data_IF_202692743488
#
_entry.id   IF_202692743488
#
_cell.length_a   1.000
_cell.length_b   1.000
_cell.length_c   1.000
_cell.angle_alpha   90.00
_cell.angle_beta   90.00
_cell.angle_gamma   90.00
#
_symmetry.space_group_name_H-M   'P 1'
#
loop_
_entity.id
_entity.type
_entity.pdbx_description
1 polymer ?
#
# COMPACT_ATOMS: atom_id res chain seq x y z
N UNK A 1 46.78 -16.96 6.27
CA UNK A 1 45.96 -16.65 4.97
C UNK A 1 46.85 -15.42 3.94
N UNK A 2 46.13 -15.56 2.83
CA UNK A 2 46.87 -14.79 1.55
C UNK A 2 46.74 -13.45 1.58
N UNK A 3 47.30 -12.48 1.24
CA UNK A 3 47.28 -11.12 0.62
C UNK A 3 46.23 -11.21 -0.19
N UNK A 4 45.59 -10.28 -0.06
CA UNK A 4 44.72 -10.20 -1.79
C UNK A 4 45.79 -9.66 -2.59
N UNK A 5 45.48 -10.38 -3.76
CA UNK A 5 45.83 -10.19 -5.01
C UNK A 5 45.53 -9.48 -6.16
N UNK A 6 45.65 -9.14 -7.10
CA UNK A 6 45.31 -8.33 -8.07
C UNK A 6 43.87 -9.33 -8.64
N UNK A 7 43.90 -10.17 -9.17
CA UNK A 7 43.20 -11.13 -9.53
C UNK A 7 41.70 -11.23 -8.94
N UNK A 8 42.29 -11.55 -7.60
CA UNK A 8 40.92 -11.80 -6.41
C UNK A 8 41.11 -10.21 -5.90
N UNK A 9 41.16 -8.84 -6.55
CA UNK A 9 40.15 -7.72 -6.60
C UNK A 9 39.79 -7.09 -7.63
N UNK A 10 40.21 -8.11 -8.65
CA UNK A 10 38.63 -7.72 -9.73
C UNK A 10 37.66 -8.75 -9.75
N UNK A 11 37.99 -10.08 -9.20
CA UNK A 11 37.13 -11.17 -9.08
C UNK A 11 35.82 -10.87 -7.76
N UNK A 12 36.58 -9.96 -6.88
CA UNK A 12 35.95 -9.11 -5.80
C UNK A 12 34.86 -8.09 -6.20
N UNK A 13 35.60 -7.43 -7.49
CA UNK A 13 34.61 -6.33 -7.80
C UNK A 13 34.00 -6.61 -8.69
N UNK A 14 34.11 -7.19 -9.62
CA UNK A 14 33.23 -7.71 -10.46
C UNK A 14 31.98 -8.96 -9.59
N UNK A 15 32.31 -9.48 -8.54
CA UNK A 15 31.31 -10.03 -7.52
C UNK A 15 30.46 -9.03 -6.67
N UNK A 16 30.95 -7.72 -6.43
CA UNK A 16 29.99 -6.68 -6.02
C UNK A 16 29.23 -6.28 -6.79
N UNK A 17 29.91 -5.61 -8.64
CA UNK A 17 28.89 -5.04 -8.92
C UNK A 17 27.71 -5.89 -9.36
N UNK A 18 27.78 -7.48 -9.65
CA UNK A 18 26.80 -8.19 -9.36
C UNK A 18 25.72 -8.21 -8.26
N UNK A 19 26.17 -7.85 -6.97
CA UNK A 19 25.49 -8.55 -5.51
C UNK A 19 25.00 -6.96 -5.23
N UNK A 20 25.68 -5.70 -5.76
CA UNK A 20 25.22 -4.37 -5.82
C UNK A 20 23.70 -4.16 -6.84
N UNK A 21 23.52 -4.96 -7.87
CA UNK A 21 21.89 -5.28 -8.09
C UNK A 21 20.57 -6.12 -7.33
N UNK A 22 21.35 -6.03 -6.09
CA UNK A 22 20.41 -6.89 -5.72
C UNK A 22 20.76 -6.40 -3.97
N UNK A 23 21.27 -5.82 -3.60
CA UNK A 23 21.79 -4.73 -2.27
C UNK A 23 20.94 -3.42 -2.39
N UNK A 24 20.21 -3.45 -0.68
CA UNK A 24 19.45 -2.09 -1.02
C UNK A 24 20.53 -0.66 -0.44
N UNK A 25 21.18 -1.34 0.36
CA UNK A 25 22.34 -0.46 0.83
C UNK A 25 23.86 -0.60 0.80
N UNK A 26 24.64 0.35 0.69
CA UNK A 26 26.14 0.26 0.57
C UNK A 26 26.64 -0.47 1.74
N UNK A 27 26.14 -0.46 3.02
CA UNK A 27 26.37 -1.41 3.92
C UNK A 27 26.62 -2.93 4.13
N UNK A 28 25.36 -2.89 3.65
CA UNK A 28 24.91 -4.34 3.30
C UNK A 28 25.92 -4.63 2.21
N UNK A 29 25.98 -3.97 1.29
CA UNK A 29 27.17 -4.49 0.26
C UNK A 29 28.45 -4.97 0.68
N UNK A 30 29.02 -4.00 1.81
CA UNK A 30 30.06 -3.70 2.23
C UNK A 30 30.34 -5.44 3.02
N UNK A 31 28.88 -5.87 3.55
CA UNK A 31 29.18 -6.96 4.67
C UNK A 31 29.20 -8.09 3.80
N UNK A 32 28.01 -8.15 2.75
CA UNK A 32 28.32 -8.93 2.03
C UNK A 32 29.64 -9.69 1.30
N UNK A 33 30.45 -8.42 0.62
CA UNK A 33 31.87 -8.76 0.58
C UNK A 33 32.82 -9.01 1.80
N UNK A 34 32.48 -8.92 2.90
CA UNK A 34 32.98 -9.18 4.39
C UNK A 34 32.95 -10.79 3.82
N UNK A 35 31.90 -11.26 4.10
CA UNK A 35 31.24 -12.66 3.98
C UNK A 35 32.16 -13.43 2.72
N UNK A 36 32.08 -12.73 1.35
CA UNK A 36 32.45 -13.15 0.56
C UNK A 36 33.95 -13.71 0.82
N UNK A 37 34.66 -12.51 1.09
CA UNK A 37 36.57 -12.68 1.16
C UNK A 37 37.05 -13.52 2.83
N UNK A 38 35.57 -13.38 3.59
CA UNK A 38 35.71 -14.57 4.88
C UNK A 38 35.90 -16.31 3.93
N UNK A 39 34.76 -16.48 3.26
CA UNK A 39 34.82 -17.56 2.44
C UNK A 39 35.91 -18.23 1.84
N UNK A 40 36.07 -17.51 1.50
CA UNK A 40 37.77 -17.50 0.39
C UNK A 40 39.01 -17.81 0.80
N UNK A 41 38.73 -17.55 2.27
CA UNK A 41 39.80 -17.38 3.35
C UNK A 41 41.39 -16.43 2.76
N UNK A 42 40.58 -15.39 2.25
CA UNK A 42 41.14 -14.01 2.05
C UNK A 42 41.49 -13.17 3.45
N UNK A 43 42.75 -12.76 3.46
CA UNK A 43 42.66 -11.52 4.50
C UNK A 43 42.03 -10.26 3.85
N UNK A 44 41.05 -10.18 4.62
CA UNK A 44 40.17 -8.90 4.76
C UNK A 44 41.13 -7.27 4.85
N UNK A 45 41.43 -6.79 3.39
CA UNK A 45 41.63 -6.04 3.61
C UNK A 45 41.54 -4.32 4.49
N UNK A 46 42.47 -3.46 4.24
CA UNK A 46 42.18 -2.07 4.76
C UNK A 46 40.49 -1.90 4.75
N UNK A 47 39.48 -1.46 5.85
CA UNK A 47 38.47 -0.73 5.90
C UNK A 47 38.04 0.51 4.74
N UNK A 48 39.24 1.32 4.58
CA UNK A 48 38.85 2.37 3.65
C UNK A 48 38.91 2.00 2.09
N UNK A 49 39.76 0.82 1.61
CA UNK A 49 40.47 0.48 0.21
C UNK A 49 38.81 -0.18 -0.17
N UNK A 50 38.29 -0.89 1.06
CA UNK A 50 36.59 -1.97 0.53
C UNK A 50 35.50 -1.00 0.48
N UNK A 51 35.74 0.06 1.41
CA UNK A 51 34.91 1.03 0.84
C UNK A 51 35.10 2.18 0.01
N UNK A 52 36.25 2.12 -0.23
CA UNK A 52 36.54 3.18 -1.60
C UNK A 52 35.52 2.26 -3.19
N UNK A 53 35.89 1.05 -3.05
CA UNK A 53 35.66 0.00 -3.97
C UNK A 53 34.11 0.08 -3.83
N UNK A 54 33.58 -0.23 -2.70
CA UNK A 54 32.42 -0.43 -2.77
C UNK A 54 31.32 0.84 -2.80
N UNK A 55 32.07 2.24 -2.88
CA UNK A 55 31.27 3.11 -3.20
C UNK A 55 31.73 3.63 -4.83
N UNK A 56 32.35 2.98 -5.44
CA UNK A 56 32.52 2.72 -6.91
C UNK A 56 31.17 2.15 -7.36
N UNK A 57 31.50 1.33 -7.18
CA UNK A 57 30.56 -0.04 -7.40
C UNK A 57 29.08 0.76 -7.85
N UNK A 58 29.00 1.20 -6.18
CA UNK A 58 27.67 1.82 -5.83
C UNK A 58 27.09 3.19 -6.76
N UNK A 59 28.12 3.73 -7.00
CA UNK A 59 27.99 4.74 -7.61
C UNK A 59 27.98 4.82 -9.84
N UNK A 60 28.80 3.87 -9.60
CA UNK A 60 28.06 2.77 -11.17
C UNK A 60 26.86 2.44 -11.55
N UNK A 61 26.21 1.41 -10.26
CA UNK A 61 25.04 0.79 -10.14
C UNK A 61 24.09 2.08 -10.31
N UNK A 62 24.13 3.07 -9.23
CA UNK A 62 23.30 4.47 -9.86
C UNK A 62 23.42 4.95 -11.01
N UNK A 63 24.33 5.07 -11.52
CA UNK A 63 24.53 5.65 -13.09
C UNK A 63 23.95 4.63 -14.05
N UNK A 64 23.83 3.74 -13.77
CA UNK A 64 23.37 2.46 -14.71
C UNK A 64 21.75 2.47 -14.71
N UNK A 65 20.96 2.69 -13.50
CA UNK A 65 19.80 2.64 -13.14
C UNK A 65 19.20 4.58 -13.52
N UNK A 66 19.74 5.08 -13.37
CA UNK A 66 19.54 6.77 -14.47
C UNK A 66 19.31 6.57 -15.44
N UNK A 67 20.58 5.96 -16.25
CA UNK A 67 20.41 6.05 -17.99
C UNK A 67 19.26 4.74 -18.34
N UNK A 68 18.84 3.78 -17.56
CA UNK A 68 17.85 3.09 -17.58
C UNK A 68 16.59 4.01 -17.26
N UNK A 69 16.23 4.72 -16.21
CA UNK A 69 15.06 5.48 -16.67
C UNK A 69 14.76 6.66 -17.31
N UNK A 70 16.66 7.19 -18.01
CA UNK A 70 16.20 8.36 -18.81
C UNK A 70 16.16 8.01 -20.24
N UNK A 71 16.18 6.47 -20.62
CA UNK A 71 15.71 5.53 -21.71
C UNK A 71 14.48 5.08 -21.63
N UNK A 72 13.94 4.89 -20.56
CA UNK A 72 12.58 4.57 -20.40
C UNK A 72 11.12 5.94 -20.11
N UNK A 73 11.80 7.11 -19.88
CA UNK A 73 10.97 8.13 -18.83
C UNK A 73 11.12 9.27 -20.15
N UNK A 74 10.77 9.77 -20.54
CA UNK A 74 10.80 10.99 -21.48
C UNK A 74 11.08 12.21 -20.68
N UNK A 75 12.25 13.33 -20.95
CA UNK A 75 12.42 14.02 -19.95
C UNK A 75 11.64 15.01 -19.78
N UNK A 76 10.66 15.24 -20.87
CA UNK A 76 8.83 16.24 -20.57
C UNK A 76 8.28 15.45 -19.60
N UNK A 77 8.16 14.72 -19.75
CA UNK A 77 7.38 13.52 -18.24
C UNK A 77 7.67 13.97 -16.94
N UNK A 78 9.08 13.80 -16.99
CA UNK A 78 10.19 14.10 -16.05
C UNK A 78 9.85 15.53 -15.17
N UNK A 79 10.13 16.28 -16.18
CA UNK A 79 9.97 17.58 -15.96
C UNK A 79 8.36 17.74 -14.89
N UNK A 80 7.59 17.52 -15.96
CA UNK A 80 6.10 17.64 -15.93
C UNK A 80 5.69 16.70 -14.52
N UNK A 81 6.23 15.75 -13.97
CA UNK A 81 6.50 15.36 -12.83
C UNK A 81 6.63 15.99 -11.46
N UNK A 82 8.16 16.70 -11.52
CA UNK A 82 8.97 17.56 -10.80
C UNK A 82 7.95 18.95 -10.32
N UNK A 83 7.60 19.01 -11.78
CA UNK A 83 6.38 20.51 -11.29
C UNK A 83 5.20 20.45 -10.44
N UNK A 84 4.54 19.28 -11.26
CA UNK A 84 3.64 18.61 -10.61
C UNK A 84 3.37 18.41 -9.12
N UNK A 85 4.70 17.56 -8.46
CA UNK A 85 5.14 17.50 -7.20
C UNK A 85 5.14 18.63 -6.62
N UNK A 86 5.77 19.78 -7.18
CA UNK A 86 6.48 21.06 -6.05
C UNK A 86 5.20 22.29 -6.21
N UNK A 87 4.18 22.01 -7.27
CA UNK A 87 2.88 22.49 -6.84
C UNK A 87 1.96 22.45 -5.53
N UNK A 88 1.30 23.37 -4.90
CA UNK A 88 0.56 23.45 -3.67
C UNK A 88 -0.78 22.66 -4.09
N UNK A 89 -0.81 21.93 -3.34
CA UNK A 89 -2.55 20.86 -2.98
C UNK A 89 -3.51 21.77 -2.68
N UNK A 90 -4.65 21.92 -3.58
CA UNK A 90 -5.74 22.67 -3.54
C UNK A 90 -6.22 22.31 -2.19
N UNK A 91 -6.36 21.26 -1.45
CA UNK A 91 -7.28 20.85 -0.10
C UNK A 91 -6.21 20.90 1.08
N UNK A 92 -5.09 21.32 0.82
CA UNK A 92 -4.26 21.09 2.21
C UNK A 92 -3.16 22.12 1.74
N UNK A 93 -2.75 22.54 3.10
CA UNK A 93 -1.64 23.61 3.56
C UNK A 93 -0.29 22.77 2.97
N UNK A 94 0.05 22.09 2.03
CA UNK A 94 1.32 21.18 1.96
C UNK A 94 1.28 21.09 0.21
N UNK A 95 2.56 20.29 -0.44
CA UNK A 95 3.26 20.41 -1.45
C UNK A 95 1.98 18.95 -1.66
N UNK A 96 2.21 19.00 -3.15
CA UNK A 96 1.64 17.55 -3.62
C UNK A 96 2.01 16.59 -3.52
N UNK A 97 3.68 16.36 -3.16
CA UNK A 97 4.41 15.70 -2.74
C UNK A 97 4.42 15.01 -1.46
N UNK A 98 3.98 16.05 -0.43
CA UNK A 98 3.50 15.77 1.38
C UNK A 98 2.26 15.34 1.30
N UNK A 99 1.55 15.36 0.11
CA UNK A 99 0.08 14.48 0.22
C UNK A 99 0.02 13.51 -0.42
N UNK A 100 0.93 13.15 -1.17
CA UNK A 100 1.55 11.96 -1.66
C UNK A 100 2.32 11.05 -0.84
N UNK A 101 3.13 11.69 0.38
CA UNK A 101 3.82 11.22 1.45
C UNK A 101 2.70 10.36 2.40
N UNK A 102 1.25 11.10 2.48
CA UNK A 102 0.32 10.79 3.64
C UNK A 102 0.23 9.51 3.54
N UNK A 103 0.04 8.47 4.23
CA UNK A 103 -0.07 7.38 3.87
C UNK A 103 -1.71 7.52 3.89
N UNK A 104 -2.82 6.09 4.04
CA UNK A 104 -3.89 6.58 3.46
C UNK A 104 -4.08 5.87 4.89
N UNK A 105 -5.41 6.33 5.27
CA UNK A 105 -5.76 6.34 6.98
C UNK A 105 -6.71 4.73 6.59
N UNK A 106 -7.94 4.87 7.68
CA UNK A 106 -8.30 3.69 7.68
C UNK A 106 -9.66 3.57 6.27
N UNK A 107 -10.56 2.25 6.09
CA UNK A 107 -11.27 2.02 5.19
C UNK A 107 -12.48 2.38 5.03
N UNK A 108 -12.77 3.62 5.54
CA UNK A 108 -13.87 4.58 5.35
C UNK A 108 -13.71 5.74 4.14
N UNK A 109 -15.27 5.72 3.53
CA UNK A 109 -15.45 6.17 2.26
C UNK A 109 -14.36 7.08 1.67
N UNK A 110 -14.35 8.11 2.89
CA UNK A 110 -13.73 9.44 2.66
C UNK A 110 -12.24 9.11 2.39
N UNK A 111 -11.04 8.08 3.03
CA UNK A 111 -10.26 7.73 2.82
C UNK A 111 -10.44 6.80 0.98
N UNK A 112 -11.08 6.23 1.04
CA UNK A 112 -11.14 5.62 -0.59
C UNK A 112 -10.92 6.43 -1.68
N UNK A 113 -11.83 7.74 -1.25
CA UNK A 113 -12.26 8.68 -2.15
C UNK A 113 -10.63 9.01 -2.50
N UNK A 114 -10.46 9.72 -1.36
CA UNK A 114 -8.90 10.00 -1.11
C UNK A 114 -7.49 9.16 -1.61
N UNK A 115 -7.71 8.34 -1.49
CA UNK A 115 -6.91 6.52 -1.81
C UNK A 115 -7.07 7.00 -3.65
N UNK A 116 -8.23 7.19 -4.28
CA UNK A 116 -8.40 7.12 -5.52
C UNK A 116 -8.32 8.49 -5.88
N UNK A 117 -8.08 9.61 -5.22
CA UNK A 117 -7.50 11.24 -5.88
C UNK A 117 -6.00 10.74 -6.05
N UNK A 118 -5.20 10.70 -5.20
CA UNK A 118 -3.94 9.70 -5.36
C UNK A 118 -3.60 9.13 -6.50
N UNK A 119 -3.88 7.94 -6.92
CA UNK A 119 -3.91 7.12 -7.80
C UNK A 119 -4.12 7.97 -9.00
N UNK A 120 -5.46 8.57 -9.51
CA UNK A 120 -5.75 8.77 -10.43
C UNK A 120 -4.68 10.45 -11.15
N UNK A 121 -4.41 11.21 -9.98
CA UNK A 121 -3.21 12.14 -10.17
C UNK A 121 -1.79 11.47 -10.43
N UNK A 122 -1.09 10.18 -9.76
CA UNK A 122 -0.50 9.02 -10.40
C UNK A 122 -0.60 8.81 -11.93
N UNK A 123 -2.04 8.33 -11.96
CA UNK A 123 -2.04 8.16 -13.43
C UNK A 123 -2.12 9.20 -14.40
N UNK A 124 -2.40 10.17 -14.48
CA UNK A 124 -2.42 11.63 -15.19
C UNK A 124 -1.26 12.41 -15.31
N UNK A 125 0.44 12.32 -14.32
CA UNK A 125 1.31 11.98 -14.88
C UNK A 125 1.73 10.77 -15.82
N UNK A 126 1.58 9.90 -15.58
CA UNK A 126 1.71 8.82 -16.69
C UNK A 126 2.51 7.59 -16.06
N UNK A 127 2.70 7.73 -14.91
CA UNK A 127 3.34 7.11 -13.99
C UNK A 127 3.29 5.52 -14.33
N UNK A 128 1.80 5.12 -14.40
CA UNK A 128 1.65 3.73 -14.86
C UNK A 128 2.05 2.98 -16.11
N UNK A 129 3.03 4.11 -16.98
CA UNK A 129 3.53 3.31 -18.16
C UNK A 129 4.96 3.85 -18.37
N UNK A 130 5.42 3.77 -17.24
CA UNK A 130 7.03 3.67 -16.78
C UNK A 130 7.53 2.06 -16.45
N UNK A 131 7.88 1.37 -17.86
CA UNK A 131 8.44 -0.03 -17.46
C UNK A 131 9.85 -0.07 -16.84
N UNK A 132 9.94 0.15 -15.52
CA UNK A 132 10.94 -0.08 -14.52
C UNK A 132 11.11 -1.63 -13.92
N UNK A 133 10.93 -2.62 -14.07
CA UNK A 133 10.66 -3.91 -14.08
C UNK A 133 12.25 -4.70 -14.03
N UNK A 134 13.10 -3.96 -14.80
CA UNK A 134 14.46 -4.53 -14.67
C UNK A 134 14.78 -4.03 -13.40
N UNK A 135 14.57 -3.35 -12.74
CA UNK A 135 14.85 -3.45 -11.19
C UNK A 135 13.85 -3.91 -10.08
N UNK A 136 14.31 -4.60 -9.71
CA UNK A 136 14.19 -5.04 -8.14
C UNK A 136 13.21 -4.80 -7.47
N UNK A 137 11.58 -4.77 -6.80
CA UNK A 137 10.62 -4.15 -6.76
C UNK A 137 11.16 -4.18 -4.84
N UNK A 138 11.91 -4.55 -4.29
CA UNK A 138 12.67 -4.09 -3.12
C UNK A 138 13.57 -3.35 -3.41
N UNK A 139 14.58 -2.94 -4.30
CA UNK A 139 15.58 -1.70 -4.72
C UNK A 139 14.61 -0.31 -5.00
N UNK A 140 13.50 -0.73 -5.76
CA UNK A 140 13.07 0.35 -5.68
C UNK A 140 12.00 1.21 -4.85
N UNK A 141 11.90 0.37 -3.80
CA UNK A 141 11.31 0.68 -2.85
C UNK A 141 12.56 1.14 -1.42
N UNK A 142 13.58 0.39 -1.60
CA UNK A 142 14.60 1.10 -0.87
C UNK A 142 15.25 2.62 -1.36
N UNK A 143 15.04 2.90 -2.42
CA UNK A 143 15.06 4.45 -2.78
C UNK A 143 13.49 4.79 -2.88
N UNK A 144 12.53 5.05 -2.83
CA UNK A 144 10.99 5.22 -2.32
C UNK A 144 11.20 5.96 -0.59
N UNK A 145 11.87 5.02 -0.08
CA UNK A 145 11.84 4.91 1.25
C UNK A 145 12.52 6.48 1.76
N UNK A 146 13.99 6.47 0.94
CA UNK A 146 14.94 7.70 1.21
C UNK A 146 14.45 8.96 0.93
N UNK A 147 12.83 9.11 -0.16
CA UNK A 147 12.37 9.99 0.04
C UNK A 147 11.46 10.23 0.78
N UNK A 148 10.82 9.45 1.56
CA UNK A 148 9.81 9.18 1.95
C UNK A 148 10.22 9.48 3.43
N UNK A 149 11.46 8.77 4.21
CA UNK A 149 12.34 9.83 5.28
C UNK A 149 12.61 10.88 5.23
N UNK A 150 13.23 11.79 4.57
CA UNK A 150 13.36 12.61 3.79
C UNK A 150 12.34 13.79 4.10
N UNK A 151 12.60 15.16 5.37
CA UNK A 151 11.71 16.33 5.74
C UNK A 151 11.60 16.77 4.00
N UNK A 152 10.71 17.38 3.84
CA UNK A 152 10.04 18.22 2.45
C UNK A 152 11.41 19.35 2.18
N UNK A 153 11.68 20.17 3.27
CA UNK A 153 13.05 20.95 2.54
C UNK A 153 14.01 20.63 2.06
N UNK A 154 14.75 19.75 2.94
CA UNK A 154 15.82 18.67 2.61
C UNK A 154 15.95 17.64 1.32
N UNK A 155 13.89 17.81 0.74
CA UNK A 155 13.72 16.87 -0.40
C UNK A 155 14.27 18.01 -1.87
N UNK A 156 13.97 19.29 -1.77
CA UNK A 156 13.28 20.49 -2.45
C UNK A 156 15.09 20.41 -2.44
N UNK A 157 16.07 20.13 -1.75
CA UNK A 157 17.90 20.66 -1.59
C UNK A 157 18.26 19.48 -2.37
N UNK A 158 17.80 18.34 -3.16
CA UNK A 158 18.38 17.59 -3.75
C UNK A 158 18.77 17.99 -4.98
N UNK A 159 19.63 17.65 -6.15
CA UNK A 159 19.71 18.09 -7.17
C UNK A 159 20.21 17.28 -7.91
N UNK A 160 20.32 17.19 -9.20
CA UNK A 160 20.83 16.24 -10.48
C UNK A 160 20.37 15.09 -10.43
N UNK A 161 20.96 13.97 -10.31
CA UNK A 161 20.63 12.63 -11.11
C UNK A 161 20.13 12.14 -9.82
N UNK A 162 20.30 12.02 -8.82
CA UNK A 162 19.88 11.75 -7.14
C UNK A 162 18.33 11.43 -7.28
N UNK A 163 17.91 13.33 -7.44
CA UNK A 163 16.77 13.32 -7.12
C UNK A 163 15.95 12.84 -8.39
N UNK A 164 16.11 13.11 -9.38
CA UNK A 164 15.57 11.97 -10.22
C UNK A 164 15.35 10.51 -10.32
N UNK A 165 15.89 10.23 -9.92
CA UNK A 165 16.34 8.42 -9.39
C UNK A 165 15.13 8.37 -8.15
N UNK A 166 15.65 8.81 -7.45
CA UNK A 166 14.77 9.15 -5.69
C UNK A 166 13.35 9.02 -6.19
N UNK A 167 12.85 10.35 -7.05
CA UNK A 167 11.66 10.52 -7.00
C UNK A 167 10.70 10.00 -8.09
N UNK A 168 11.12 9.10 -9.52
CA UNK A 168 10.76 8.00 -10.18
C UNK A 168 10.00 7.31 -9.06
N UNK A 169 11.16 6.37 -8.70
CA UNK A 169 11.05 5.37 -7.76
C UNK A 169 10.06 5.51 -6.98
N UNK A 170 9.77 6.75 -6.04
CA UNK A 170 8.97 6.62 -5.06
C UNK A 170 7.20 7.04 -5.94
N UNK A 171 7.11 7.52 -6.64
CA UNK A 171 5.98 7.78 -7.46
C UNK A 171 5.27 6.13 -8.12
N UNK A 172 6.38 5.50 -8.55
CA UNK A 172 6.20 4.06 -8.93
C UNK A 172 5.71 3.09 -7.51
N UNK A 173 6.25 3.27 -6.73
CA UNK A 173 6.19 2.53 -5.89
C UNK A 173 4.77 2.92 -4.95
N UNK A 174 4.44 4.25 -5.17
CA UNK A 174 3.68 5.20 -4.36
C UNK A 174 2.41 4.81 -5.34
N UNK A 175 2.38 4.88 -6.13
CA UNK A 175 0.91 4.27 -7.05
C UNK A 175 0.80 2.55 -6.89
N UNK A 176 1.88 1.70 -6.83
CA UNK A 176 1.56 0.22 -6.52
C UNK A 176 0.76 -0.07 -5.05
N UNK A 177 1.51 0.56 -3.92
CA UNK A 177 0.97 0.51 -2.78
C UNK A 177 -0.29 1.19 -2.55
N UNK A 178 -0.58 1.68 -3.18
CA UNK A 178 -1.95 3.06 -3.03
C UNK A 178 -2.82 2.36 -3.41
N UNK A 179 -2.64 1.20 -4.87
CA UNK A 179 -3.45 0.24 -5.35
C UNK A 179 -4.17 -0.92 -4.62
N UNK A 180 -2.80 -1.49 -3.80
CA UNK A 180 -2.54 -2.61 -3.13
C UNK A 180 -3.72 -2.15 -1.83
N UNK A 181 -3.51 -0.75 -1.05
CA UNK A 181 -3.93 -0.13 -0.41
C UNK A 181 -5.98 -0.45 -0.25
N UNK A 182 -6.04 0.49 -1.72
CA UNK A 182 -7.15 0.81 -2.36
C UNK A 182 -8.07 -0.86 -2.49
N UNK A 183 -7.33 -1.67 -2.98
CA UNK A 183 -8.47 -3.14 -2.96
C UNK A 183 -8.34 -3.89 -1.65
N UNK A 184 -7.43 -3.74 -0.44
CA UNK A 184 -7.43 -4.17 0.52
C UNK A 184 -9.07 -3.14 1.25
N UNK A 185 -8.71 -1.98 1.20
CA UNK A 185 -9.74 -0.70 1.68
C UNK A 185 -11.65 -1.84 0.93
N UNK A 186 -11.30 -1.52 -0.01
CA UNK A 186 -12.70 -2.38 -0.99
C UNK A 186 -13.01 -3.09 -0.36
N UNK A 187 -12.34 -4.80 -0.36
CA UNK A 187 -12.56 -5.55 0.66
C UNK A 187 -13.21 -5.42 1.20
N UNK A 188 -12.49 -4.58 2.63
CA UNK A 188 -13.19 -4.79 3.95
C UNK A 188 -14.44 -4.33 4.23
N UNK A 189 -14.61 -2.96 2.70
CA UNK A 189 -15.96 -2.13 3.07
C UNK A 189 -17.35 -3.05 2.31
N UNK A 190 -17.22 -3.91 1.45
CA UNK A 190 -17.97 -5.31 1.03
C UNK A 190 -18.42 -6.17 2.10
N UNK A 191 -17.15 -6.41 3.01
CA UNK A 191 -17.35 -7.41 3.82
C UNK A 191 -18.08 -7.17 5.06
N UNK A 192 -17.93 -5.59 5.29
CA UNK A 192 -18.98 -4.62 6.47
C UNK A 192 -20.10 -4.40 6.04
N UNK A 193 -20.58 -4.45 4.77
CA UNK A 193 -22.03 -4.23 4.07
C UNK A 193 -22.59 -5.07 4.13
N UNK A 194 -21.98 -6.43 3.67
CA UNK A 194 -22.18 -7.89 3.91
C UNK A 194 -23.19 -8.09 5.17
N UNK A 195 -21.62 -7.84 6.26
CA UNK A 195 -22.04 -8.03 7.54
C UNK A 195 -23.37 -7.72 8.24
N UNK A 196 -23.49 -6.29 7.97
CA UNK A 196 -24.57 -5.19 8.42
C UNK A 196 -26.08 -5.68 7.63
N UNK A 197 -26.11 -6.26 6.42
CA UNK A 197 -27.45 -7.25 5.43
C UNK A 197 -27.39 -7.92 6.43
N UNK A 198 -26.48 -9.37 6.66
CA UNK A 198 -27.05 -10.65 7.26
C UNK A 198 -27.61 -9.67 8.94
N UNK A 199 -26.55 -8.68 9.90
CA UNK A 199 -26.92 -8.66 11.17
C UNK A 199 -28.44 -8.29 11.11
N UNK A 200 -29.06 -7.57 10.14
CA UNK A 200 -30.35 -7.08 9.60
C UNK A 200 -31.34 -8.02 9.57
N UNK A 201 -30.93 -8.81 8.70
CA UNK A 201 -32.12 -10.29 8.81
C UNK A 201 -32.09 -11.20 10.33
N UNK A 202 -30.56 -10.97 10.53
CA UNK A 202 -30.94 -11.95 12.26
C UNK A 202 -31.76 -11.58 13.06
N UNK A 203 -31.73 -9.75 13.04
CA UNK A 203 -32.42 -9.26 14.28
C UNK A 203 -33.78 -9.02 13.56
N UNK A 204 -34.22 -8.96 12.61
CA UNK A 204 -35.81 -9.12 11.87
C UNK A 204 -35.83 -10.50 12.23
N UNK A 205 -35.48 -11.52 11.76
CA UNK A 205 -35.75 -13.41 12.86
C UNK A 205 -35.86 -12.75 14.14
N UNK A 206 -34.76 -12.64 14.58
CA UNK A 206 -35.56 -12.51 16.24
C UNK A 206 -36.65 -11.58 16.51
N UNK A 207 -36.73 -10.31 16.18
CA UNK A 207 -37.90 -9.90 16.55
C UNK A 207 -39.04 -10.72 16.22
N UNK A 208 -39.32 -10.69 14.93
CA UNK A 208 -40.51 -12.11 14.39
C UNK A 208 -40.38 -13.05 15.25
N UNK A 209 -39.42 -13.46 15.86
CA UNK A 209 -39.30 -15.00 17.08
C UNK A 209 -40.26 -14.39 17.87
N UNK A 210 -39.88 -13.31 18.80
CA UNK A 210 -40.40 -13.23 19.43
C UNK A 210 -41.53 -12.49 19.80
N UNK A 211 -42.08 -11.98 18.33
CA UNK A 211 -43.23 -11.38 18.54
C UNK A 211 -44.80 -12.76 17.86
N UNK A 212 -43.99 -13.91 17.66
CA UNK A 212 -44.89 -15.04 17.72
C UNK A 212 -45.22 -15.92 18.65
N UNK A 213 -43.89 -15.50 19.94
CA UNK A 213 -44.01 -15.96 21.01
C UNK A 213 -45.02 -15.57 21.98
N UNK A 214 -45.08 -14.19 21.48
CA UNK A 214 -45.80 -13.44 22.52
C UNK A 214 -47.34 -13.14 22.04
N UNK A 215 -47.30 -13.61 20.92
CA UNK A 215 -49.15 -13.61 20.39
C UNK A 215 -49.29 -15.24 21.06
N UNK A 216 -48.72 -16.23 20.69
CA UNK A 216 -49.20 -17.84 21.08
C UNK A 216 -49.09 -16.90 22.68
N UNK A 217 -48.26 -16.74 23.77
CA UNK A 217 -48.56 -16.29 24.92
C UNK A 217 -50.44 -15.79 25.27
N UNK A 218 -50.39 -14.78 24.62
CA UNK A 218 -51.56 -14.11 24.38
C UNK A 218 -52.93 -14.90 24.22
N UNK A 219 -52.43 -15.61 23.55
CA UNK A 219 -53.65 -16.66 22.65
C UNK A 219 -53.77 -17.95 23.89
N UNK A 220 -52.46 -17.94 24.88
CA UNK A 220 -52.65 -19.08 25.97
C UNK A 220 -53.07 -18.55 27.14
N UNK A 221 -53.23 -17.41 27.09
CA UNK A 221 -53.77 -16.51 28.93
C UNK A 221 -55.16 -15.65 28.39
N UNK A 222 -55.76 -16.16 27.22
CA UNK A 222 -57.31 -15.85 27.19
C UNK A 222 -58.23 -17.02 26.96
N UNK A 223 -58.51 -17.35 27.51
CA UNK A 223 -59.21 -19.04 27.51
C UNK A 223 -60.56 -18.73 27.73
N UNK A 224 -61.36 -17.08 27.99
CA UNK A 224 -62.48 -17.25 28.51
C UNK A 224 -63.08 -15.81 27.69
N UNK A 225 -63.38 -15.80 26.45
CA UNK A 225 -64.41 -15.06 25.49
C UNK A 225 -64.93 -15.35 24.74
N UNK A 226 -65.37 -17.10 24.39
CA UNK A 226 -66.40 -17.45 23.30
C UNK A 226 -67.69 -18.33 24.04
N UNK A 227 -68.33 -17.91 25.12
CA UNK A 227 -69.25 -18.76 25.48
C UNK A 227 -70.62 -18.69 24.08
N UNK A 228 -70.34 -20.20 23.41
CA UNK A 228 -71.78 -20.63 22.64
C UNK A 228 -72.21 -20.84 23.95
N UNK A 229 -73.15 -20.76 23.76
CA UNK A 229 -74.50 -21.18 24.74
C UNK A 229 -75.21 -21.78 24.19
N UNK A 230 -74.75 -23.09 24.08
CA UNK A 230 -75.67 -24.61 23.78
C UNK A 230 -76.84 -24.77 24.69
N UNK A 231 -78.07 -24.23 24.20
CA UNK A 231 -79.74 -24.76 24.98
C UNK A 231 -79.88 -25.47 24.34
N UNK A 232 -80.56 -26.58 24.66
CA UNK A 232 -81.01 -27.87 23.92
C UNK A 232 -82.08 -27.64 23.33
N UNK A 233 -82.70 -26.44 22.96
CA UNK A 233 -84.06 -26.26 22.47
C UNK A 233 -83.48 -25.19 21.14
N UNK A 234 -83.52 -25.90 19.80
CA UNK A 234 -83.81 -24.96 18.96
C UNK A 234 -82.35 -23.47 18.62
N UNK A 235 -82.70 -23.34 17.06
CA UNK A 235 -81.96 -22.22 16.69
C UNK A 235 -83.39 -21.27 16.76
N UNK A 236 -82.67 -19.47 17.21
CA UNK A 236 -83.31 -18.42 17.02
C UNK A 236 -82.89 -17.37 16.69
N UNK A 237 -83.00 -16.83 15.24
CA UNK A 237 -82.22 -16.00 14.80
C UNK A 237 -82.79 -14.61 15.52
N UNK A 238 -82.11 -13.90 16.22
CA UNK A 238 -82.33 -12.87 17.28
C UNK A 238 -81.12 -11.54 16.22
N UNK A 239 -81.51 -10.28 15.73
CA UNK A 239 -80.66 -9.47 15.25
C UNK A 239 -80.55 -8.23 15.88
N UNK A 240 -79.08 -7.57 15.56
CA UNK A 240 -78.90 -6.37 15.22
C UNK A 240 -78.64 -5.64 16.72
N UNK A 241 -77.35 -4.90 16.44
CA UNK A 241 -77.27 -3.26 17.11
C UNK A 241 -76.68 -3.25 18.44
N UNK A 242 -75.25 -2.72 18.78
CA UNK A 242 -74.61 -1.63 18.64
C UNK A 242 -73.42 -2.20 18.97
#
# INVERSE_FOLDING_TARGET
>A
MKSIGPDQWAGLEAWMRKNAKESLTLDELLQHANCWLYERRILIPADRTLRDLGRSVWAETERDTLALIEATVPETQLRRADAALSSQHDAADMTVLDWLKTPPARHSPTTITETLEKIRFLKEIGVHTWTLDTVPIDKQRAWAQRIQARRPVKTRELKGSARTLELVFFLRVTLLELTDSLLYQIGRRVSDLVRHAYNKTTTKQARSSVEYRQQLGRCCINPGSVGLTFTRNGWNAGSVNF
#
